data_IF_539719623278
#
_entry.id   IF_539719623278
#
_cell.length_a   1.000
_cell.length_b   1.000
_cell.length_c   1.000
_cell.angle_alpha   90.00
_cell.angle_beta   90.00
_cell.angle_gamma   90.00
#
_symmetry.space_group_name_H-M   'P 1'
#
loop_
_entity.id
_entity.type
_entity.pdbx_description
1 polymer ?
#
# COMPACT_ATOMS: atom_id res chain seq x y z
N UNK A 1 1.87 -29.63 27.24
CA UNK A 1 2.33 -31.28 27.31
C UNK A 1 2.30 -31.67 25.84
N UNK A 2 3.00 -31.79 24.98
CA UNK A 2 2.81 -31.96 23.52
C UNK A 2 1.68 -33.93 23.49
N UNK A 3 0.78 -33.39 22.68
CA UNK A 3 0.04 -34.65 22.71
C UNK A 3 0.60 -36.01 21.81
N UNK A 4 0.82 -37.07 21.76
CA UNK A 4 1.40 -38.21 21.26
C UNK A 4 1.06 -38.13 19.77
N UNK A 5 -0.31 -37.37 19.21
CA UNK A 5 -0.40 -37.55 17.73
C UNK A 5 0.60 -35.77 17.21
N UNK A 6 1.50 -36.22 16.46
CA UNK A 6 1.85 -34.97 15.95
C UNK A 6 0.98 -33.99 15.64
N UNK A 7 1.60 -32.88 15.55
CA UNK A 7 0.70 -31.34 14.99
C UNK A 7 -0.71 -31.72 14.39
N UNK A 8 -2.00 -31.67 14.43
CA UNK A 8 -3.23 -31.74 13.58
C UNK A 8 -2.48 -30.81 12.14
N UNK A 9 -2.49 -29.53 12.66
CA UNK A 9 -2.12 -28.44 11.55
C UNK A 9 -1.32 -29.00 10.89
N UNK A 10 -0.16 -29.73 11.11
CA UNK A 10 1.15 -29.64 9.84
C UNK A 10 0.81 -30.98 9.13
N UNK A 11 0.02 -32.02 9.99
CA UNK A 11 -0.52 -32.84 8.80
C UNK A 11 -1.55 -32.39 8.15
N UNK A 12 -2.58 -31.73 8.10
CA UNK A 12 -3.14 -31.11 7.02
C UNK A 12 -2.75 -29.78 6.57
N UNK A 13 -1.68 -29.49 6.50
CA UNK A 13 -0.62 -28.74 5.65
C UNK A 13 -0.38 -29.69 4.78
N UNK A 14 0.23 -30.78 5.33
CA UNK A 14 1.01 -31.48 3.82
C UNK A 14 -0.08 -32.25 3.10
N UNK A 15 -1.63 -32.30 3.59
CA UNK A 15 -2.40 -32.64 2.75
C UNK A 15 -3.25 -31.87 1.93
N UNK A 16 -2.72 -30.42 1.93
CA UNK A 16 -2.88 -29.42 1.63
C UNK A 16 -4.00 -28.34 1.85
N UNK A 17 -4.56 -28.50 3.78
CA UNK A 17 -5.84 -28.13 4.21
C UNK A 17 -4.55 -27.14 4.95
N UNK A 18 -5.77 -26.06 5.85
CA UNK A 18 -5.59 -25.22 7.05
C UNK A 18 -6.50 -25.89 7.95
N UNK A 19 -6.25 -25.82 9.33
CA UNK A 19 -7.35 -26.37 10.07
C UNK A 19 -7.69 -24.56 10.83
N UNK A 20 -9.16 -24.69 10.84
CA UNK A 20 -9.64 -23.90 11.28
C UNK A 20 -9.34 -23.41 13.01
N UNK A 21 -8.68 -23.96 13.93
CA UNK A 21 -7.91 -23.32 15.05
C UNK A 21 -6.77 -24.34 14.94
N UNK A 22 -5.98 -23.62 15.79
CA UNK A 22 -4.36 -23.80 16.09
C UNK A 22 -4.13 -24.91 16.65
N UNK A 23 -5.08 -25.76 18.06
CA UNK A 23 -4.88 -26.77 19.03
C UNK A 23 -5.73 -28.31 18.25
N UNK A 24 -7.12 -27.76 18.47
CA UNK A 24 -8.22 -28.60 17.74
C UNK A 24 -8.84 -28.03 16.67
N UNK A 25 -8.88 -28.45 15.34
CA UNK A 25 -9.55 -28.20 14.10
C UNK A 25 -10.49 -29.20 14.01
N UNK A 26 -11.65 -28.97 14.02
CA UNK A 26 -12.86 -29.55 13.86
C UNK A 26 -13.21 -29.21 12.08
N UNK A 27 -12.86 -28.34 11.44
CA UNK A 27 -12.93 -27.98 10.36
C UNK A 27 -11.40 -27.74 9.56
N UNK A 28 -10.75 -27.98 8.43
CA UNK A 28 -10.23 -27.61 7.99
C UNK A 28 -10.76 -27.03 6.10
N UNK A 29 -9.77 -26.06 5.62
CA UNK A 29 -10.19 -25.49 4.14
C UNK A 29 -8.58 -26.02 3.08
N UNK A 30 -9.02 -26.12 2.40
CA UNK A 30 -8.29 -26.49 1.63
C UNK A 30 -7.18 -25.96 1.31
N UNK A 31 -6.01 -25.26 0.78
CA UNK A 31 -5.24 -24.26 0.21
C UNK A 31 -5.68 -23.82 -1.14
N UNK A 32 -6.50 -24.63 -2.17
CA UNK A 32 -6.68 -24.54 -3.64
C UNK A 32 -8.35 -23.88 -3.24
N UNK A 33 -8.81 -23.68 -2.31
CA UNK A 33 -9.70 -23.13 -2.02
C UNK A 33 -9.62 -21.34 -0.95
N UNK A 34 -8.72 -21.75 -0.39
CA UNK A 34 -7.78 -20.43 0.04
C UNK A 34 -7.06 -19.22 -1.23
N UNK A 35 -6.66 -19.70 -1.98
CA UNK A 35 -5.69 -19.42 -3.06
C UNK A 35 -7.13 -18.70 -4.16
N UNK A 36 -7.92 -19.52 -4.62
CA UNK A 36 -9.12 -18.93 -5.10
C UNK A 36 -9.84 -17.75 -4.55
N UNK A 37 -9.60 -17.58 -3.72
CA UNK A 37 -9.90 -16.58 -2.54
C UNK A 37 -9.29 -15.62 -2.79
N UNK A 38 -8.19 -15.67 -2.84
CA UNK A 38 -7.24 -14.37 -2.96
C UNK A 38 -7.51 -13.99 -4.14
N UNK A 39 -6.89 -14.78 -5.25
CA UNK A 39 -6.68 -14.83 -6.79
C UNK A 39 -8.51 -13.85 -6.84
N UNK A 40 -9.08 -13.93 -6.29
CA UNK A 40 -10.68 -12.99 -6.81
C UNK A 40 -10.59 -11.89 -5.95
N UNK A 41 -10.18 -11.74 -4.54
CA UNK A 41 -10.14 -10.70 -4.07
C UNK A 41 -9.06 -9.82 -4.90
N UNK A 42 -7.95 -10.15 -5.44
CA UNK A 42 -7.17 -9.17 -6.43
C UNK A 42 -7.84 -8.89 -8.07
N UNK A 43 -8.59 -9.56 -8.20
CA UNK A 43 -9.42 -8.94 -9.55
C UNK A 43 -10.84 -8.63 -9.12
N UNK A 44 -11.83 -8.42 -8.18
CA UNK A 44 -13.01 -8.19 -7.99
C UNK A 44 -13.34 -8.24 -6.54
N UNK A 45 -14.22 -6.99 -5.94
CA UNK A 45 -14.54 -7.26 -4.91
C UNK A 45 -15.64 -8.21 -4.58
N UNK A 46 -15.21 -9.60 -3.52
CA UNK A 46 -15.62 -10.52 -3.07
C UNK A 46 -15.69 -10.56 -1.54
N UNK A 47 -16.68 -10.26 -0.94
CA UNK A 47 -17.16 -10.31 0.14
C UNK A 47 -16.77 -11.55 0.55
N UNK A 48 -16.35 -12.07 2.21
CA UNK A 48 -16.22 -13.22 3.19
C UNK A 48 -17.46 -14.35 2.54
N UNK A 49 -18.10 -13.18 3.24
CA UNK A 49 -19.12 -13.72 3.60
C UNK A 49 -20.32 -14.57 2.36
N UNK A 50 -20.15 -13.94 1.13
CA UNK A 50 -20.46 -14.33 0.19
C UNK A 50 -20.13 -15.32 -0.60
N UNK A 51 -19.06 -15.37 -0.29
CA UNK A 51 -17.86 -16.41 -0.73
C UNK A 51 -18.11 -17.73 -0.20
N UNK A 52 -18.16 -17.42 1.00
CA UNK A 52 -18.40 -19.24 2.30
C UNK A 52 -19.49 -18.89 1.79
N UNK A 53 -20.78 -18.54 1.79
CA UNK A 53 -21.86 -18.74 1.37
C UNK A 53 -22.17 -19.76 0.17
N UNK A 54 -21.33 -19.19 -1.57
CA UNK A 54 -21.13 -19.83 -2.19
C UNK A 54 -20.77 -21.32 -2.07
N UNK A 55 -19.43 -21.50 -1.28
CA UNK A 55 -19.22 -22.82 -0.85
C UNK A 55 -20.32 -23.73 -0.03
N UNK A 56 -20.45 -23.00 0.50
CA UNK A 56 -21.93 -23.96 1.57
C UNK A 56 -22.93 -24.43 0.36
N UNK A 57 -23.53 -23.41 -0.55
CA UNK A 57 -24.56 -23.57 -1.95
C UNK A 57 -24.01 -25.35 -2.65
N UNK A 58 -23.15 -24.56 -2.93
CA UNK A 58 -22.04 -25.54 -3.51
C UNK A 58 -21.79 -27.09 -2.94
N UNK A 59 -22.18 -27.22 -1.72
CA UNK A 59 -22.05 -28.60 -0.76
C UNK A 59 -23.08 -28.87 -1.16
N UNK A 60 -24.16 -28.14 -1.17
CA UNK A 60 -25.77 -28.58 -0.72
C UNK A 60 -25.82 -28.40 0.87
N UNK A 61 -25.18 -27.91 1.65
CA UNK A 61 -25.00 -27.82 3.10
C UNK A 61 -25.58 -26.67 3.76
N UNK A 62 -26.25 -26.57 4.83
CA UNK A 62 -27.36 -25.45 5.61
C UNK A 62 -25.72 -24.34 5.85
N UNK A 63 -25.59 -22.91 5.92
CA UNK A 63 -25.28 -21.58 6.16
C UNK A 63 -24.54 -21.95 7.69
N UNK A 64 -23.52 -22.52 8.15
CA UNK A 64 -22.74 -22.17 9.38
C UNK A 64 -22.37 -21.05 9.61
N UNK A 65 -23.07 -20.36 10.91
CA UNK A 65 -22.65 -18.54 11.44
C UNK A 65 -20.76 -18.70 11.81
N UNK A 66 -20.75 -19.55 12.21
CA UNK A 66 -19.47 -19.84 12.29
C UNK A 66 -18.02 -19.99 10.87
N UNK A 67 -18.78 -20.30 10.29
CA UNK A 67 -17.97 -20.90 8.49
C UNK A 67 -16.93 -19.71 8.50
N UNK A 68 -18.13 -18.15 8.45
CA UNK A 68 -16.90 -16.79 8.12
C UNK A 68 -16.11 -16.30 8.77
N UNK A 69 -16.17 -16.62 9.96
CA UNK A 69 -14.75 -16.66 11.40
C UNK A 69 -13.90 -17.21 11.33
N UNK A 70 -14.46 -18.77 10.95
CA UNK A 70 -13.54 -19.76 10.69
C UNK A 70 -12.46 -19.87 9.33
N UNK A 71 -13.52 -19.26 8.32
CA UNK A 71 -12.39 -19.18 7.14
C UNK A 71 -11.69 -18.14 7.17
N UNK A 72 -12.03 -17.02 7.73
CA UNK A 72 -11.21 -15.34 7.96
C UNK A 72 -9.72 -16.04 8.84
N UNK A 73 -10.21 -16.74 9.69
CA UNK A 73 -8.80 -17.08 10.43
C UNK A 73 -8.04 -17.74 9.85
N UNK A 74 -8.29 -18.81 8.86
CA UNK A 74 -7.73 -19.75 8.11
C UNK A 74 -6.75 -19.30 6.78
N UNK A 75 -7.74 -18.09 6.53
CA UNK A 75 -7.31 -16.97 5.42
C UNK A 75 -6.31 -16.19 6.03
N UNK A 76 -6.29 -15.65 6.92
CA UNK A 76 -5.39 -14.59 7.68
C UNK A 76 -4.21 -15.71 7.76
N UNK A 77 -4.29 -16.57 8.36
CA UNK A 77 -3.03 -17.88 8.79
C UNK A 77 -2.00 -18.29 7.30
N UNK A 78 -3.21 -18.35 5.91
CA UNK A 78 -2.90 -19.11 5.08
C UNK A 78 -2.35 -17.56 4.49
N UNK A 79 -2.20 -16.26 4.29
CA UNK A 79 -1.36 -15.10 3.82
C UNK A 79 -0.43 -14.88 4.61
N UNK A 80 -0.13 -15.36 6.21
CA UNK A 80 0.94 -15.40 6.56
C UNK A 80 2.03 -15.82 6.24
N UNK A 81 1.48 -17.33 6.18
CA UNK A 81 2.31 -18.77 5.29
C UNK A 81 3.17 -18.23 3.97
N UNK A 82 2.52 -17.52 3.04
CA UNK A 82 2.81 -17.04 1.63
C UNK A 82 4.01 -15.93 2.48
N UNK A 83 3.22 -15.00 3.17
CA UNK A 83 4.84 -13.87 3.36
C UNK A 83 6.06 -14.72 3.44
N UNK A 84 5.51 -15.41 4.79
CA UNK A 84 7.15 -16.07 5.42
C UNK A 84 7.86 -16.72 4.33
N UNK A 85 6.92 -17.67 3.11
CA UNK A 85 7.84 -18.26 2.21
C UNK A 85 8.43 -17.08 1.34
N UNK A 86 7.24 -16.15 1.37
CA UNK A 86 7.81 -15.20 0.06
C UNK A 86 9.25 -14.38 1.16
N UNK A 87 9.09 -14.15 2.32
CA UNK A 87 10.56 -13.68 2.82
C UNK A 87 11.48 -14.62 2.83
N UNK A 88 11.65 -15.97 3.42
CA UNK A 88 12.60 -16.92 2.94
C UNK A 88 13.12 -16.83 1.95
N UNK A 89 12.23 -16.90 0.46
CA UNK A 89 12.86 -17.14 -0.50
C UNK A 89 13.68 -15.77 -0.72
N UNK A 90 13.53 -14.83 -0.45
CA UNK A 90 13.94 -13.09 -0.63
C UNK A 90 15.24 -13.34 0.41
N UNK A 91 15.58 -14.02 1.48
CA UNK A 91 16.81 -14.09 2.48
C UNK A 91 17.41 -15.61 1.19
N UNK A 92 17.02 -16.28 0.73
CA UNK A 92 17.86 -17.42 0.08
C UNK A 92 18.34 -16.83 -1.53
N UNK A 93 17.74 -15.53 -1.68
CA UNK A 93 17.94 -15.40 -3.35
C UNK A 93 18.78 -14.13 -3.17
N UNK A 94 19.68 -13.72 -1.53
CA UNK A 94 19.66 -12.39 -1.26
C UNK A 94 19.39 -10.73 -1.24
N UNK A 95 17.87 -10.87 -1.12
CA UNK A 95 16.86 -9.94 -1.44
C UNK A 95 16.17 -9.16 -0.27
N UNK A 96 17.20 -9.76 0.76
CA UNK A 96 16.30 -9.21 1.56
C UNK A 96 17.32 -7.51 2.72
N UNK A 97 18.07 -7.61 2.22
CA UNK A 97 18.67 -5.72 1.73
C UNK A 97 17.78 -4.71 1.84
N UNK A 98 18.09 -3.92 3.01
CA UNK A 98 17.28 -2.67 3.14
C UNK A 98 17.08 -1.82 1.58
N UNK A 99 15.69 -1.93 1.27
CA UNK A 99 15.11 -0.79 0.10
C UNK A 99 16.13 -1.75 -1.25
N UNK A 100 16.10 -2.93 -1.06
CA UNK A 100 16.42 -4.08 -2.27
C UNK A 100 15.26 -4.21 -3.03
N UNK A 101 13.98 -4.35 -2.85
CA UNK A 101 12.79 -4.18 -3.65
C UNK A 101 12.60 -2.89 -4.75
N UNK A 102 12.70 -1.52 -3.77
CA UNK A 102 12.97 0.01 -4.46
C UNK A 102 14.18 -0.14 -5.52
N UNK A 103 15.17 -0.91 -5.44
CA UNK A 103 16.33 -0.65 -6.29
C UNK A 103 16.18 -1.30 -7.27
N UNK A 104 15.22 -3.03 -7.35
CA UNK A 104 15.59 -3.79 -8.09
C UNK A 104 13.81 -4.70 -8.66
N UNK A 105 12.37 -3.46 -7.91
CA UNK A 105 11.43 -4.54 -8.71
C UNK A 105 11.05 -4.02 -10.20
N UNK A 106 11.63 -2.92 -10.49
CA UNK A 106 11.07 -3.02 -12.12
C UNK A 106 12.61 -2.98 -13.40
N UNK A 107 12.23 -4.45 -13.44
CA UNK A 107 13.69 -4.68 -14.11
C UNK A 107 13.95 -3.76 -15.79
N UNK A 108 12.53 -2.57 -16.51
CA UNK A 108 13.30 -1.89 -17.00
C UNK A 108 13.50 -0.36 -16.79
N UNK A 109 13.15 -0.58 -15.36
CA UNK A 109 14.00 1.33 -14.66
C UNK A 109 15.39 0.11 -14.42
N UNK A 110 15.37 -0.39 -13.92
CA UNK A 110 17.15 -1.03 -12.94
C UNK A 110 18.23 -1.82 -13.39
N UNK A 111 17.92 -2.24 -14.89
CA UNK A 111 18.50 -3.07 -15.72
C UNK A 111 18.99 -1.68 -17.00
N UNK A 112 20.70 -1.87 -16.33
CA UNK A 112 21.02 -0.85 -17.38
C UNK A 112 21.98 -1.90 -18.98
N UNK A 113 22.11 -1.39 -20.05
CA UNK A 113 23.10 -1.92 -20.85
C UNK A 113 24.21 -1.58 -20.93
N UNK A 114 25.30 -2.40 -21.65
CA UNK A 114 27.04 -1.97 -21.58
C UNK A 114 26.61 -0.88 -22.46
N UNK A 115 25.88 -0.45 -23.65
CA UNK A 115 26.26 0.47 -24.49
C UNK A 115 25.18 1.48 -24.32
N UNK A 116 24.04 1.46 -23.04
CA UNK A 116 23.26 2.38 -22.74
C UNK A 116 23.42 3.86 -23.06
N UNK A 117 22.85 4.52 -23.87
CA UNK A 117 23.52 6.17 -23.73
C UNK A 117 22.48 6.93 -22.27
N UNK A 118 23.44 7.66 -21.93
CA UNK A 118 22.93 8.51 -20.24
C UNK A 118 21.68 8.98 -20.78
N UNK A 119 21.11 8.72 -19.84
CA UNK A 119 19.02 9.13 -19.93
C UNK A 119 19.30 10.43 -19.28
N UNK A 120 17.94 11.20 -19.76
CA UNK A 120 17.67 12.47 -19.12
C UNK A 120 17.56 12.21 -17.88
N UNK A 121 16.92 11.07 -17.53
CA UNK A 121 16.02 10.90 -16.48
C UNK A 121 16.42 9.07 -16.36
N UNK A 122 17.41 8.51 -15.28
CA UNK A 122 17.07 7.01 -14.97
C UNK A 122 16.06 6.24 -15.13
N UNK A 123 14.72 7.24 -14.04
CA UNK A 123 13.52 6.53 -13.55
C UNK A 123 12.36 7.85 -14.15
N UNK A 124 11.52 7.25 -15.01
CA UNK A 124 10.24 8.39 -14.76
C UNK A 124 9.22 7.36 -13.97
N UNK A 125 8.85 8.32 -12.86
CA UNK A 125 7.98 8.36 -11.86
C UNK A 125 6.75 8.84 -11.57
N UNK A 126 5.62 8.76 -11.12
CA UNK A 126 4.34 9.39 -11.11
C UNK A 126 4.23 9.22 -9.48
N UNK A 127 3.09 10.16 -8.49
CA UNK A 127 2.94 10.24 -7.95
C UNK A 127 1.67 10.53 -7.27
N UNK A 128 1.08 10.36 -7.02
CA UNK A 128 -1.04 10.64 -6.69
C UNK A 128 -1.26 10.35 -5.58
N UNK A 129 -2.32 10.62 -5.09
CA UNK A 129 -3.12 10.27 -3.65
C UNK A 129 -4.13 9.80 -4.23
N UNK A 130 -4.54 8.90 -3.57
CA UNK A 130 -6.17 8.04 -3.46
C UNK A 130 -7.04 8.31 -2.60
N UNK A 131 -7.69 8.99 -2.30
CA UNK A 131 -8.67 9.31 -1.26
C UNK A 131 -10.24 8.02 -1.33
N UNK A 132 -9.97 7.30 -1.91
CA UNK A 132 -10.91 5.58 -2.00
C UNK A 132 -10.54 4.84 -1.11
N UNK A 133 -9.31 4.50 -0.26
CA UNK A 133 -9.30 3.69 0.44
C UNK A 133 -8.88 4.25 1.72
N UNK A 134 -10.27 4.00 2.27
CA UNK A 134 -10.48 4.29 3.74
C UNK A 134 -10.46 3.45 4.50
N UNK A 135 -9.93 3.96 5.67
CA UNK A 135 -10.09 2.59 6.79
C UNK A 135 -10.63 3.84 8.06
N UNK A 136 -12.13 3.29 8.74
CA UNK A 136 -12.66 3.76 9.70
C UNK A 136 -12.20 3.76 11.12
N UNK A 137 -11.81 4.49 11.74
CA UNK A 137 -11.25 4.61 12.88
C UNK A 137 -11.31 3.57 14.07
N UNK A 138 -12.79 3.39 13.86
CA UNK A 138 -13.36 1.94 14.97
C UNK A 138 -13.33 0.59 14.54
N UNK A 139 -12.64 0.86 13.30
CA UNK A 139 -12.44 -0.52 12.25
C UNK A 139 -11.05 -1.20 12.66
N UNK A 140 -10.79 -2.39 13.02
CA UNK A 140 -9.31 -3.14 13.10
C UNK A 140 -8.77 -3.07 14.51
N UNK A 141 -9.35 -2.55 15.95
CA UNK A 141 -9.30 -2.69 17.35
C UNK A 141 -8.57 -3.83 17.62
N UNK A 142 -9.62 -4.99 16.63
CA UNK A 142 -9.36 -6.67 17.80
C UNK A 142 -8.47 -7.39 16.87
N UNK A 143 -7.35 -7.03 16.00
CA UNK A 143 -6.38 -7.48 15.17
C UNK A 143 -5.35 -6.72 16.08
N UNK A 144 -4.16 -7.11 16.97
CA UNK A 144 -3.10 -6.53 17.22
C UNK A 144 -2.18 -6.06 15.97
N UNK A 145 -1.89 -7.49 15.14
CA UNK A 145 -1.12 -8.50 14.41
C UNK A 145 -0.57 -6.26 13.48
N UNK A 146 0.34 -6.08 13.10
CA UNK A 146 1.20 -5.34 12.14
C UNK A 146 1.33 -5.77 10.88
N UNK A 147 0.89 -5.31 9.95
CA UNK A 147 1.52 -5.62 8.66
C UNK A 147 2.93 -5.68 8.21
N UNK A 148 3.86 -5.92 7.71
CA UNK A 148 5.23 -5.85 8.08
C UNK A 148 5.18 -5.37 6.39
N UNK A 149 5.32 -4.47 5.75
CA UNK A 149 5.61 -3.94 4.01
C UNK A 149 6.73 -3.55 3.51
N UNK A 150 7.72 -3.81 2.64
CA UNK A 150 8.67 -2.78 2.03
C UNK A 150 8.02 -1.77 1.16
N UNK A 151 6.51 -1.72 0.58
CA UNK A 151 6.22 -0.52 0.12
C UNK A 151 6.02 0.14 0.99
N UNK A 152 5.38 0.37 1.99
CA UNK A 152 4.81 1.17 3.22
C UNK A 152 5.83 2.33 3.09
N UNK A 153 6.09 3.66 3.81
CA UNK A 153 6.36 4.35 4.76
C UNK A 153 5.86 4.28 5.81
N UNK A 154 6.64 4.43 6.99
CA UNK A 154 6.29 4.50 8.59
C UNK A 154 5.46 5.58 8.51
N UNK A 155 4.60 5.95 9.45
CA UNK A 155 3.91 7.19 9.61
C UNK A 155 5.12 8.37 10.12
N UNK A 156 5.95 7.79 11.09
CA UNK A 156 6.99 8.28 11.59
C UNK A 156 8.12 8.92 10.56
N UNK A 157 8.63 8.59 9.63
CA UNK A 157 8.98 9.20 8.52
C UNK A 157 8.64 9.96 7.65
N UNK A 158 7.02 9.87 7.56
CA UNK A 158 6.15 11.11 6.72
C UNK A 158 6.08 11.84 7.46
N UNK A 159 5.47 12.15 8.85
CA UNK A 159 5.54 13.04 10.16
C UNK A 159 6.74 14.16 10.35
N UNK A 160 7.74 13.64 9.74
CA UNK A 160 9.28 14.74 9.62
C UNK A 160 9.08 15.95 9.10
N UNK A 161 8.00 15.73 7.79
CA UNK A 161 7.94 16.60 6.94
C UNK A 161 6.43 17.33 6.84
N UNK A 162 6.06 17.59 7.89
CA UNK A 162 4.72 17.76 8.13
C UNK A 162 4.69 19.48 8.66
N UNK A 163 6.15 20.01 8.83
CA UNK A 163 5.73 21.60 8.55
C UNK A 163 7.13 21.76 8.14
N UNK A 164 7.67 20.84 6.78
CA UNK A 164 8.80 22.23 6.16
C UNK A 164 7.68 23.56 5.10
N UNK A 165 6.74 22.89 5.18
CA UNK A 165 6.23 24.06 3.76
C UNK A 165 5.69 25.16 4.85
N UNK A 166 6.38 26.40 5.14
CA UNK A 166 5.72 27.09 6.17
C UNK A 166 4.49 27.95 4.97
N UNK A 167 3.55 28.03 5.82
CA UNK A 167 2.48 28.85 5.25
C UNK A 167 2.45 29.81 4.17
N UNK A 168 2.67 30.24 2.67
CA UNK A 168 2.40 31.63 2.37
C UNK A 168 1.63 32.55 2.68
N UNK A 169 2.52 33.24 3.28
CA UNK A 169 2.15 34.88 3.59
C UNK A 169 1.41 35.18 1.85
N UNK A 170 -0.04 35.87 2.26
CA UNK A 170 -0.63 36.27 1.35
C UNK A 170 0.60 37.53 0.55
N UNK A 171 0.88 37.24 -0.75
CA UNK A 171 1.49 38.85 -1.08
C UNK A 171 0.78 39.82 -1.30
N UNK A 172 1.01 41.08 0.05
CA UNK A 172 1.01 42.23 0.22
C UNK A 172 2.00 42.84 -0.75
N UNK A 173 1.48 43.79 -1.58
CA UNK A 173 2.37 44.67 -2.43
C UNK A 173 2.40 44.34 -3.85
N UNK A 174 1.51 45.73 -4.60
CA UNK A 174 1.85 45.82 -6.03
C UNK A 174 3.45 45.78 -6.57
N UNK A 175 3.73 44.45 -7.59
CA UNK A 175 4.98 44.46 -8.24
C UNK A 175 4.56 43.93 -9.89
N UNK A 176 5.41 45.23 -10.48
CA UNK A 176 6.13 45.31 -11.81
C UNK A 176 5.91 43.47 -12.64
N UNK A 177 5.69 44.18 -14.22
CA UNK A 177 5.70 43.05 -15.16
C UNK A 177 6.31 42.59 -15.55
N UNK A 178 7.60 42.89 -15.22
CA UNK A 178 8.77 42.26 -15.73
C UNK A 178 9.48 41.25 -15.37
N UNK A 179 9.13 40.57 -14.12
CA UNK A 179 9.42 39.42 -13.68
C UNK A 179 9.03 37.98 -14.21
N UNK A 180 9.89 37.41 -14.86
CA UNK A 180 9.01 35.87 -16.03
C UNK A 180 9.36 34.88 -14.86
N UNK A 181 9.17 34.94 -13.95
CA UNK A 181 8.21 33.52 -13.14
C UNK A 181 6.33 33.71 -13.26
N UNK A 182 6.33 33.04 -14.41
CA UNK A 182 4.32 32.64 -14.36
C UNK A 182 4.52 32.22 -12.37
N UNK A 183 3.87 32.98 -11.84
CA UNK A 183 2.56 32.98 -10.61
C UNK A 183 1.51 32.29 -11.87
N UNK A 184 1.49 30.75 -11.23
CA UNK A 184 0.94 30.19 -11.81
C UNK A 184 -0.72 30.02 -12.05
N UNK A 185 -1.09 30.36 -13.24
CA UNK A 185 -2.32 30.55 -13.48
C UNK A 185 -3.57 29.43 -13.09
N UNK A 186 -2.51 27.97 -13.10
CA UNK A 186 -2.83 26.67 -12.65
C UNK A 186 -3.41 26.86 -11.74
N UNK A 187 -3.03 27.57 -10.60
CA UNK A 187 -3.63 26.97 -9.44
C UNK A 187 -5.04 27.61 -8.54
N UNK A 188 -5.54 28.52 -10.12
CA UNK A 188 -6.69 29.36 -9.42
C UNK A 188 -7.50 28.76 -10.27
N UNK A 189 -7.49 28.32 -11.45
CA UNK A 189 -7.88 27.65 -12.59
C UNK A 189 -8.28 26.20 -12.39
N UNK A 190 -7.64 25.39 -11.43
CA UNK A 190 -7.66 23.55 -10.71
C UNK A 190 -8.05 23.62 -9.58
N UNK A 191 -9.56 23.78 -9.39
CA UNK A 191 -10.29 23.37 -7.55
C UNK A 191 -10.10 22.07 -7.58
N UNK A 192 -9.08 21.02 -7.91
CA UNK A 192 -8.73 20.23 -7.09
C UNK A 192 -7.71 19.77 -5.99
N UNK A 193 -7.22 21.59 -6.02
CA UNK A 193 -6.44 22.07 -4.60
C UNK A 193 -7.73 22.63 -3.61
N UNK A 194 -8.46 22.57 -3.57
CA UNK A 194 -9.13 23.21 -2.33
C UNK A 194 -10.06 22.28 -1.58
N UNK A 195 -9.30 22.03 -0.48
CA UNK A 195 -9.26 21.06 0.84
C UNK A 195 -10.48 21.20 1.74
N UNK A 196 -11.10 22.16 1.49
CA UNK A 196 -12.07 23.35 2.40
C UNK A 196 -13.67 22.18 2.39
N UNK A 197 -14.06 21.08 1.60
CA UNK A 197 -15.12 20.51 1.63
C UNK A 197 -15.31 19.23 2.12
N UNK A 198 -14.28 18.37 2.66
CA UNK A 198 -13.53 17.45 3.12
C UNK A 198 -12.50 17.67 4.64
N UNK A 199 -12.36 18.69 5.08
CA UNK A 199 -12.03 18.21 6.88
C UNK A 199 -12.73 17.96 8.09
N UNK A 200 -14.13 17.56 7.69
CA UNK A 200 -15.19 17.09 8.63
C UNK A 200 -15.17 15.39 8.64
N UNK A 201 -14.98 15.02 7.50
CA UNK A 201 -15.12 13.65 6.38
C UNK A 201 -14.06 12.79 7.25
N UNK A 202 -12.78 13.71 7.32
CA UNK A 202 -11.11 13.05 7.71
C UNK A 202 -11.27 12.56 9.00
N UNK A 203 -12.48 13.16 9.98
CA UNK A 203 -12.65 12.48 11.06
C UNK A 203 -12.74 11.47 11.74
N UNK A 204 -13.66 10.71 10.65
CA UNK A 204 -13.87 9.58 10.93
C UNK A 204 -12.97 8.19 10.69
N UNK A 205 -12.41 8.27 9.45
CA UNK A 205 -11.30 7.14 8.95
C UNK A 205 -9.77 7.50 9.64
N UNK A 206 -9.30 6.51 10.13
CA UNK A 206 -7.89 6.62 10.55
C UNK A 206 -6.70 6.94 9.14
N UNK A 207 -6.85 5.85 8.66
CA UNK A 207 -6.47 6.13 7.36
C UNK A 207 -7.74 6.56 5.80
N UNK A 208 -7.48 7.97 5.61
CA UNK A 208 -8.20 8.94 4.64
C UNK A 208 -7.86 8.11 3.13
N UNK A 209 -7.19 7.88 2.45
CA UNK A 209 -6.46 7.11 1.88
C UNK A 209 -5.31 6.69 1.50
N UNK A 210 -4.41 6.84 0.41
CA UNK A 210 -3.13 6.37 0.41
C UNK A 210 -2.15 7.56 -0.75
N UNK A 211 -1.26 8.13 -0.62
CA UNK A 211 -0.61 8.69 -1.49
C UNK A 211 0.39 7.03 -2.03
N UNK A 212 0.41 7.20 -3.32
CA UNK A 212 1.44 6.12 -3.87
C UNK A 212 2.72 6.88 -4.92
N UNK A 213 3.71 6.09 -5.43
CA UNK A 213 4.31 5.96 -6.22
C UNK A 213 4.49 5.00 -6.91
N UNK A 214 4.47 5.01 -8.26
CA UNK A 214 4.37 4.32 -9.99
C UNK A 214 5.52 5.22 -10.40
N UNK A 215 6.06 3.58 -11.06
CA UNK A 215 7.17 3.81 -12.68
C UNK A 215 6.42 3.98 -13.54
N UNK A 216 6.83 4.54 -14.96
CA UNK A 216 6.13 4.48 -15.83
C UNK A 216 5.70 2.66 -16.53
N UNK A 217 6.21 1.89 -15.81
CA UNK A 217 5.91 0.68 -16.46
C UNK A 217 4.97 -0.12 -15.63
N UNK A 218 4.38 1.37 -14.33
CA UNK A 218 2.83 0.27 -13.66
C UNK A 218 3.21 -0.25 -12.56
N UNK A 219 4.91 -0.49 -11.87
CA UNK A 219 5.88 -1.25 -10.92
C UNK A 219 5.57 0.13 -9.63
N UNK A 220 4.77 -0.85 -8.34
CA UNK A 220 4.46 0.09 -7.11
C UNK A 220 5.91 0.70 -6.49
N UNK A 221 6.28 2.20 -6.49
CA UNK A 221 7.72 2.37 -6.27
C UNK A 221 7.20 2.39 -4.92
N UNK A 222 6.78 3.11 -4.00
CA UNK A 222 6.62 3.55 -2.28
C UNK A 222 4.48 4.12 -2.20
N UNK A 223 4.56 3.56 -1.06
CA UNK A 223 3.13 4.15 -0.62
C UNK A 223 3.46 4.14 0.88
N UNK A 224 2.56 6.02 0.90
CA UNK A 224 2.70 5.81 2.32
C UNK A 224 0.70 6.17 2.49
N UNK A 225 0.39 5.70 4.01
CA UNK A 225 -0.92 6.15 4.05
C UNK A 225 -1.31 7.28 4.36
N UNK A 226 -2.31 8.23 4.12
CA UNK A 226 -2.55 9.25 4.34
C UNK A 226 -3.63 9.19 5.57
N UNK A 227 -3.11 9.97 6.67
CA UNK A 227 -3.24 9.96 8.27
C UNK A 227 -4.45 11.04 8.52
N UNK A 228 -5.69 10.69 8.77
CA UNK A 228 -6.62 11.82 8.93
C UNK A 228 -6.87 12.96 8.02
N UNK A 229 -6.09 12.96 7.06
CA UNK A 229 -5.60 14.28 5.75
C UNK A 229 -5.96 13.89 4.84
N UNK A 230 -5.99 14.78 3.67
CA UNK A 230 -6.20 14.58 2.25
C UNK A 230 -4.69 14.70 2.02
N UNK A 231 -4.50 14.93 0.80
CA UNK A 231 -2.86 15.05 0.07
C UNK A 231 -2.35 16.22 0.53
N UNK A 232 -1.90 16.03 1.98
CA UNK A 232 -0.56 16.96 2.52
C UNK A 232 0.89 17.04 1.74
N UNK A 233 1.21 18.13 1.02
CA UNK A 233 2.51 18.10 0.85
C UNK A 233 3.81 17.50 1.57
N UNK A 234 3.35 16.79 2.86
CA UNK A 234 4.37 15.99 3.32
C UNK A 234 4.52 14.66 2.86
N UNK A 235 3.22 14.26 2.04
CA UNK A 235 3.74 12.51 1.36
C UNK A 235 4.67 12.86 0.44
N UNK A 236 4.01 14.39 -0.92
CA UNK A 236 4.97 13.59 -2.20
C UNK A 236 6.53 14.11 -1.64
N UNK A 237 6.93 15.36 -0.61
CA UNK A 237 8.07 15.25 -0.08
C UNK A 237 8.72 14.35 0.84
N UNK A 238 7.89 13.56 1.17
CA UNK A 238 8.31 12.37 2.07
C UNK A 238 8.83 11.11 0.85
N UNK A 239 7.94 10.81 0.46
CA UNK A 239 7.68 9.85 -0.93
C UNK A 239 9.96 10.44 -1.95
N UNK A 240 9.43 11.68 -2.32
CA UNK A 240 10.77 12.42 -3.33
C UNK A 240 12.06 11.99 -2.04
N UNK A 241 11.72 12.23 -1.11
CA UNK A 241 13.20 12.26 0.01
C UNK A 241 13.93 10.98 0.00
N UNK A 242 12.68 9.77 0.34
CA UNK A 242 13.06 8.33 0.33
C UNK A 242 13.54 7.77 -1.34
N UNK A 243 13.20 8.37 -2.35
CA UNK A 243 13.54 8.46 -4.04
C UNK A 243 14.90 8.79 -3.83
N UNK A 244 15.29 9.99 -3.62
CA UNK A 244 16.11 10.30 -3.93
C UNK A 244 17.12 9.49 -3.22
N UNK A 245 17.01 9.56 -1.54
CA UNK A 245 18.08 8.53 -0.86
C UNK A 245 18.25 7.30 -1.43
N UNK A 246 17.23 6.18 -1.96
CA UNK A 246 17.71 5.14 -3.11
C UNK A 246 18.04 4.92 -3.82
N UNK A 247 17.42 5.67 -4.89
CA UNK A 247 17.96 5.81 -5.93
C UNK A 247 18.71 7.13 -6.86
N UNK A 248 19.14 7.83 -5.81
CA UNK A 248 19.93 8.82 -6.02
C UNK A 248 19.08 10.00 -7.93
N UNK A 249 19.75 10.87 -7.76
CA UNK A 249 19.37 12.43 -8.17
C UNK A 249 18.77 12.40 -9.67
N UNK A 250 19.01 11.55 -10.58
CA UNK A 250 18.36 11.71 -11.89
C UNK A 250 16.77 10.60 -11.98
N UNK A 251 15.84 11.22 -11.40
CA UNK A 251 14.72 11.30 -11.16
C UNK A 251 13.64 12.40 -11.96
N UNK A 252 13.20 11.93 -13.02
CA UNK A 252 11.54 12.13 -13.29
C UNK A 252 10.35 12.06 -12.96
N UNK A 253 10.01 13.15 -11.76
CA UNK A 253 8.60 13.05 -11.14
C UNK A 253 8.01 13.77 -11.46
N UNK A 254 6.80 12.71 -12.21
CA UNK A 254 5.21 13.63 -12.28
C UNK A 254 4.41 13.80 -11.60
N UNK A 255 4.11 14.61 -11.15
CA UNK A 255 2.62 15.10 -9.91
C UNK A 255 1.92 16.36 -10.40
N UNK A 256 0.38 15.45 -10.70
CA UNK A 256 -0.53 16.07 -10.87
C UNK A 256 -0.85 18.16 -11.10
N UNK A 257 -0.51 18.29 -9.22
CA UNK A 257 -0.66 19.38 -8.68
C UNK A 257 1.09 19.86 -8.71
N UNK A 258 1.81 19.67 -9.35
CA UNK A 258 3.45 20.02 -9.65
C UNK A 258 3.50 21.86 -9.59
N UNK A 259 2.32 22.02 -10.25
CA UNK A 259 2.93 23.78 -10.43
C UNK A 259 2.50 24.14 -9.12
N UNK A 260 1.87 23.89 -7.86
CA UNK A 260 1.80 24.12 -7.25
C UNK A 260 2.65 23.59 -6.23
N UNK A 261 3.09 22.36 -6.06
CA UNK A 261 4.03 21.61 -4.94
C UNK A 261 5.32 22.52 -5.17
N UNK A 262 5.57 22.83 -6.89
CA UNK A 262 7.54 23.55 -7.00
C UNK A 262 7.19 25.11 -6.41
N UNK A 263 5.82 26.07 -6.06
CA UNK A 263 5.76 26.73 -5.11
C UNK A 263 6.18 26.69 -3.77
N UNK A 264 6.08 25.41 -3.09
CA UNK A 264 6.46 25.03 -1.81
C UNK A 264 7.60 25.07 -1.24
#
# INVERSE_FOLDING_TARGET
FPYPGGWANSTLARHGFIGTSPIDPHTAISFKVLETYRALRGRAYTPRQAFVRTIDDLHGCPHNHSAVRQFSNAFDVYIRILCEVDRRIAVCLKRDDPDWRLKNSCPPCSYKCEDEPALLFERLLTVDGNNSLKRFRNAGAFDPRTFESNYFLTTEFVDKFQNEIKAKKKPTGSRDPTSGAPDSECTDRWKNTDPTHTKAMWKAFEESGIFACACRHGFIAIVADMIRSGELAKYPIAVTRKLLDVLGHNLGIGYDIGCAFCAT
#
